data_IF_128211308883
#
_entry.id   IF_128211308883
#
_cell.length_a   1.000
_cell.length_b   1.000
_cell.length_c   1.000
_cell.angle_alpha   90.00
_cell.angle_beta   90.00
_cell.angle_gamma   90.00
#
_symmetry.space_group_name_H-M   'P 1'
#
loop_
_entity.id
_entity.type
_entity.pdbx_description
1 polymer ?
#
# COMPACT_ATOMS: atom_id res chain seq x y z
N UNK A 1 32.12 -6.19 9.00
CA UNK A 1 30.54 -5.14 8.88
C UNK A 1 29.61 -6.37 9.52
N UNK A 2 28.46 -5.57 10.18
CA UNK A 2 27.09 -6.44 10.71
C UNK A 2 26.45 -7.52 9.72
N UNK A 3 26.66 -8.35 9.94
CA UNK A 3 25.93 -9.74 8.85
C UNK A 3 24.47 -8.94 8.05
N UNK A 4 23.65 -8.16 8.74
CA UNK A 4 22.80 -7.10 8.51
C UNK A 4 23.02 -6.16 7.17
N UNK A 5 24.27 -5.78 7.23
CA UNK A 5 24.99 -4.75 6.30
C UNK A 5 25.35 -5.10 5.47
N UNK A 6 25.48 -6.56 5.36
CA UNK A 6 25.85 -7.18 4.12
C UNK A 6 24.97 -7.49 3.32
N UNK A 7 24.37 -8.00 3.64
CA UNK A 7 22.93 -8.60 3.41
C UNK A 7 21.63 -7.04 2.30
N UNK A 8 21.95 -6.34 3.42
CA UNK A 8 21.20 -5.08 2.80
C UNK A 8 21.83 -4.55 1.33
N UNK A 9 23.38 -4.85 1.44
CA UNK A 9 24.25 -4.14 0.13
C UNK A 9 24.10 -5.48 -1.13
N UNK A 10 24.28 -6.59 -0.65
CA UNK A 10 24.23 -7.84 -1.38
C UNK A 10 23.00 -8.13 -2.31
N UNK A 11 21.73 -8.24 -1.64
CA UNK A 11 20.63 -8.29 -2.11
C UNK A 11 20.63 -7.53 -3.72
N UNK A 12 20.23 -5.84 -3.43
CA UNK A 12 20.56 -5.23 -4.37
C UNK A 12 21.09 -5.39 -6.00
N UNK A 13 22.58 -5.83 -5.31
CA UNK A 13 23.27 -5.90 -6.40
C UNK A 13 23.36 -6.89 -6.99
N UNK A 14 22.77 -8.23 -6.63
CA UNK A 14 22.68 -9.19 -7.01
C UNK A 14 21.81 -9.26 -8.09
N UNK A 15 20.46 -8.72 -7.75
CA UNK A 15 19.15 -8.25 -8.07
C UNK A 15 20.07 -7.63 -9.56
N UNK A 16 20.56 -6.41 -9.58
CA UNK A 16 21.06 -5.80 -10.66
C UNK A 16 21.88 -6.70 -11.46
N UNK A 17 22.82 -6.99 -11.34
CA UNK A 17 23.69 -8.23 -11.74
C UNK A 17 22.38 -9.40 -12.75
N UNK A 18 21.67 -9.98 -12.17
CA UNK A 18 21.14 -10.56 -12.89
C UNK A 18 19.73 -10.35 -13.65
N UNK A 19 19.66 -9.08 -13.88
CA UNK A 19 19.05 -8.01 -14.47
C UNK A 19 19.95 -7.48 -15.69
N UNK A 20 21.16 -7.43 -15.62
CA UNK A 20 22.01 -7.20 -16.38
C UNK A 20 22.21 -8.07 -17.28
N UNK A 21 22.43 -9.36 -16.60
CA UNK A 21 22.72 -11.42 -17.67
C UNK A 21 21.53 -11.29 -18.05
N UNK A 22 20.37 -10.99 -17.77
CA UNK A 22 18.81 -11.27 -18.68
C UNK A 22 18.80 -9.80 -19.82
N UNK A 23 19.15 -8.83 -19.48
CA UNK A 23 19.15 -7.78 -20.75
C UNK A 23 20.09 -7.96 -21.47
N UNK A 24 21.74 -8.42 -21.63
CA UNK A 24 22.67 -8.93 -21.90
C UNK A 24 22.96 -10.70 -22.97
N UNK A 25 22.17 -11.07 -22.48
CA UNK A 25 21.98 -12.52 -22.55
C UNK A 25 20.55 -12.55 -23.25
N UNK A 26 19.50 -12.24 -23.17
CA UNK A 26 18.37 -12.44 -23.78
C UNK A 26 18.37 -12.34 -25.07
N UNK A 27 17.52 -12.70 -25.92
CA UNK A 27 17.29 -12.75 -27.66
C UNK A 27 15.92 -11.66 -27.38
N UNK A 28 16.45 -10.76 -28.36
CA UNK A 28 15.53 -9.43 -28.51
C UNK A 28 15.24 -9.19 -29.53
N UNK A 29 13.74 -10.27 -30.08
CA UNK A 29 13.13 -10.01 -30.99
C UNK A 29 11.07 -9.15 -30.44
N UNK A 30 11.65 -7.60 -30.90
CA UNK A 30 10.57 -6.72 -31.12
C UNK A 30 9.57 -6.92 -32.38
N UNK A 31 7.91 -7.41 -32.08
CA UNK A 31 7.68 -7.07 -33.21
C UNK A 31 6.37 -6.42 -32.27
N UNK A 32 5.60 -5.38 -33.32
CA UNK A 32 4.01 -4.22 -32.72
C UNK A 32 3.17 -5.29 -32.07
N UNK A 33 2.99 -6.16 -32.70
CA UNK A 33 1.97 -7.15 -31.67
C UNK A 33 2.40 -7.64 -29.98
N UNK A 34 3.68 -8.09 -30.02
CA UNK A 34 4.52 -8.04 -28.96
C UNK A 34 4.51 -6.97 -28.19
N UNK A 35 4.80 -5.90 -28.55
CA UNK A 35 5.26 -4.69 -27.79
C UNK A 35 3.76 -3.72 -27.51
N UNK A 36 2.89 -4.41 -27.90
CA UNK A 36 1.11 -3.80 -27.73
C UNK A 36 0.94 -4.46 -26.45
N UNK A 37 0.04 -3.32 -25.76
CA UNK A 37 -0.95 -3.84 -24.24
C UNK A 37 -1.70 -4.91 -24.82
N UNK A 38 -2.08 -6.07 -24.54
CA UNK A 38 -2.90 -7.05 -24.83
C UNK A 38 -4.31 -6.81 -23.93
N UNK A 39 -5.14 -6.56 -25.10
CA UNK A 39 -6.46 -6.22 -25.05
C UNK A 39 -7.54 -7.39 -25.85
N UNK A 40 -7.12 -8.29 -25.67
CA UNK A 40 -7.98 -9.62 -26.27
C UNK A 40 -7.88 -9.61 -27.65
N UNK A 41 -6.91 -8.85 -27.88
CA UNK A 41 -7.35 -8.43 -29.97
C UNK A 41 -7.54 -7.32 -30.30
N UNK A 42 -7.48 -6.58 -29.81
CA UNK A 42 -8.88 -5.65 -29.48
C UNK A 42 -7.39 -4.34 -29.71
N UNK A 43 -7.50 -2.91 -30.22
CA UNK A 43 -6.79 -2.04 -30.38
C UNK A 43 -6.81 -0.80 -29.33
N UNK A 44 -6.51 -0.62 -28.20
CA UNK A 44 -6.33 -0.23 -26.90
C UNK A 44 -7.26 1.30 -27.75
N UNK A 45 -8.20 1.55 -27.11
CA UNK A 45 -9.21 3.11 -27.06
C UNK A 45 -8.37 4.33 -26.99
N UNK A 46 -7.87 4.67 -28.01
CA UNK A 46 -6.89 6.11 -28.04
C UNK A 46 -7.45 6.99 -27.35
N UNK A 47 -7.11 7.55 -25.95
CA UNK A 47 -7.44 8.73 -24.81
C UNK A 47 -8.57 8.10 -23.95
N UNK A 48 -8.77 7.05 -23.80
CA UNK A 48 -8.94 6.42 -22.25
C UNK A 48 -8.65 5.30 -22.08
N UNK A 49 -7.28 6.00 -21.32
CA UNK A 49 -6.57 4.98 -20.36
C UNK A 49 -7.04 5.42 -18.88
N UNK A 50 -8.00 6.12 -18.28
CA UNK A 50 -8.37 5.79 -17.08
C UNK A 50 -10.31 5.37 -17.05
N UNK A 51 -10.97 4.62 -16.57
CA UNK A 51 -11.55 3.69 -16.19
C UNK A 51 -12.10 4.30 -15.15
N UNK A 52 -13.69 5.12 -15.04
CA UNK A 52 -14.56 5.09 -13.94
C UNK A 52 -14.66 3.68 -12.67
N UNK A 53 -13.90 3.88 -11.90
CA UNK A 53 -13.39 2.69 -10.45
C UNK A 53 -14.55 3.07 -10.05
N UNK A 54 -14.86 2.55 -8.74
CA UNK A 54 -15.89 2.89 -7.55
C UNK A 54 -14.98 3.42 -6.80
N UNK A 55 -15.45 4.73 -5.95
CA UNK A 55 -15.11 5.76 -4.95
C UNK A 55 -14.47 4.71 -4.14
N UNK A 56 -15.22 3.69 -3.16
CA UNK A 56 -14.90 2.76 -2.26
C UNK A 56 -13.30 2.32 -2.16
N UNK A 57 -12.50 1.88 -3.11
CA UNK A 57 -11.09 2.04 -3.44
C UNK A 57 -10.38 3.04 -2.61
N UNK A 58 -10.95 4.42 -2.77
CA UNK A 58 -10.13 5.18 -2.39
C UNK A 58 -10.46 5.15 -0.54
N UNK A 59 -11.93 4.94 -0.44
CA UNK A 59 -12.10 5.37 1.12
C UNK A 59 -11.07 4.38 1.90
N UNK A 60 -10.91 3.05 1.16
CA UNK A 60 -9.74 2.14 1.88
C UNK A 60 -8.51 2.64 1.97
N UNK A 61 -8.10 3.43 1.03
CA UNK A 61 -6.66 4.40 1.07
C UNK A 61 -6.42 5.18 1.97
N UNK A 62 -7.63 6.12 1.70
CA UNK A 62 -7.44 7.35 2.83
C UNK A 62 -7.74 6.43 4.66
N UNK A 63 -8.69 5.69 4.26
CA UNK A 63 -8.61 4.75 5.95
C UNK A 63 -7.45 4.48 6.42
N UNK A 64 -6.07 3.45 5.35
CA UNK A 64 -5.02 3.34 5.86
C UNK A 64 -4.02 4.28 6.04
N UNK A 65 -3.96 5.39 5.14
CA UNK A 65 -3.36 6.57 5.85
C UNK A 65 -3.74 6.96 7.35
N UNK A 66 -4.81 7.44 7.98
CA UNK A 66 -5.55 7.65 9.20
C UNK A 66 -4.76 6.77 10.05
N UNK A 67 -4.91 5.11 9.45
CA UNK A 67 -4.72 4.44 10.70
C UNK A 67 -2.90 4.27 10.63
N UNK A 68 -2.75 4.71 9.57
CA UNK A 68 -1.01 4.29 9.58
C UNK A 68 -0.44 5.20 10.50
N UNK A 69 -1.42 6.46 10.57
CA UNK A 69 -0.73 7.90 11.12
C UNK A 69 -1.13 7.42 12.74
N UNK A 70 -2.30 7.03 13.52
CA UNK A 70 -2.62 6.33 14.17
C UNK A 70 -1.45 5.35 15.22
N UNK A 71 -1.01 4.13 14.48
CA UNK A 71 0.20 3.21 14.66
C UNK A 71 1.08 4.47 15.07
N UNK A 72 1.46 5.28 14.22
CA UNK A 72 3.14 5.86 14.89
C UNK A 72 2.58 7.03 15.83
N UNK A 73 1.58 7.56 16.10
CA UNK A 73 1.31 8.35 17.54
C UNK A 73 1.66 7.08 19.14
N UNK A 74 0.71 5.95 18.41
CA UNK A 74 0.84 4.73 19.56
C UNK A 74 2.92 4.45 19.62
N UNK A 75 3.20 4.35 18.60
CA UNK A 75 4.28 3.98 18.74
C UNK A 75 5.48 4.10 19.93
N UNK A 76 5.61 5.65 20.33
CA UNK A 76 6.47 6.13 21.44
C UNK A 76 5.93 5.77 22.36
N UNK A 77 4.85 5.73 22.98
CA UNK A 77 4.07 4.82 24.16
C UNK A 77 4.18 3.47 24.59
N UNK A 78 4.33 2.65 23.47
CA UNK A 78 4.46 1.55 23.40
C UNK A 78 5.66 0.85 24.11
N UNK A 79 6.89 1.80 23.46
CA UNK A 79 8.42 1.75 23.67
C UNK A 79 8.53 2.37 25.60
N UNK A 80 7.74 3.52 25.62
CA UNK A 80 7.92 4.01 26.75
C UNK A 80 7.15 3.73 27.85
N UNK A 81 6.37 2.98 27.82
CA UNK A 81 4.94 2.28 28.66
C UNK A 81 5.17 2.40 30.00
N UNK A 82 7.03 2.07 30.75
CA UNK A 82 7.70 2.02 32.16
C UNK A 82 7.16 3.10 32.42
N UNK A 83 7.56 4.54 31.52
CA UNK A 83 8.26 5.73 32.26
C UNK A 83 6.98 7.20 32.10
N UNK A 84 5.94 6.43 31.73
CA UNK A 84 4.65 7.36 31.42
C UNK A 84 3.67 7.28 32.79
N UNK A 85 3.75 8.82 33.19
CA UNK A 85 2.56 8.70 34.08
C UNK A 85 0.92 7.80 33.65
N UNK A 86 -0.12 8.00 35.15
CA UNK A 86 -1.22 7.91 34.57
C UNK A 86 -1.56 8.59 33.94
N UNK A 87 -1.43 9.89 34.11
CA UNK A 87 -1.87 10.81 33.08
C UNK A 87 -1.45 10.55 31.18
N UNK A 88 -0.28 10.49 31.05
CA UNK A 88 0.23 10.18 29.44
C UNK A 88 -0.50 8.91 29.26
N UNK A 89 -1.01 8.04 29.81
CA UNK A 89 -1.54 6.79 29.51
C UNK A 89 -3.29 6.76 29.50
N UNK A 90 -3.61 7.71 29.92
CA UNK A 90 -5.31 8.20 29.85
C UNK A 90 -5.02 9.14 28.56
N UNK A 91 -4.17 9.77 28.22
CA UNK A 91 -4.35 10.92 26.88
C UNK A 91 -4.29 9.76 26.08
N UNK A 92 -3.42 8.75 25.70
CA UNK A 92 -3.69 7.58 24.58
C UNK A 92 -4.94 6.52 24.91
N UNK A 93 -5.06 6.67 25.62
CA UNK A 93 -6.51 5.68 25.70
C UNK A 93 -7.84 6.18 25.05
N UNK A 94 -8.20 7.98 25.77
CA UNK A 94 -8.82 8.89 24.77
C UNK A 94 -8.52 8.96 23.46
N UNK A 95 -7.20 9.37 23.18
CA UNK A 95 -6.46 9.39 21.51
C UNK A 95 -7.28 7.95 20.71
N UNK A 96 -7.08 7.12 21.43
CA UNK A 96 -7.56 5.81 20.71
C UNK A 96 -8.66 5.31 20.74
N UNK A 97 -9.36 5.46 21.70
CA UNK A 97 -11.36 5.62 21.54
C UNK A 97 -11.89 6.55 20.61
N UNK A 98 -11.27 8.01 20.55
CA UNK A 98 -12.38 8.67 19.92
C UNK A 98 -11.38 8.61 18.11
N UNK A 99 -10.78 7.81 17.78
CA UNK A 99 -9.98 6.96 16.38
C UNK A 99 -11.10 5.72 16.18
N UNK A 100 -11.06 5.12 17.10
CA UNK A 100 -11.95 3.84 17.26
C UNK A 100 -13.19 4.22 16.40
N UNK A 101 -13.96 5.34 17.33
CA UNK A 101 -14.92 5.69 17.50
C UNK A 101 -15.46 6.17 15.52
N UNK A 102 -14.04 6.82 15.14
CA UNK A 102 -14.45 7.37 13.57
C UNK A 102 -14.40 6.02 12.73
N UNK A 103 -13.52 5.11 12.90
CA UNK A 103 -13.74 3.73 12.20
C UNK A 103 -14.63 3.41 12.19
N UNK A 104 -15.43 2.83 13.09
CA UNK A 104 -17.19 2.14 13.60
C UNK A 104 -17.98 3.41 12.77
N UNK A 105 -17.99 4.33 12.63
CA UNK A 105 -18.71 4.78 11.66
C UNK A 105 -19.07 4.76 10.39
N UNK A 106 -17.43 4.88 9.92
CA UNK A 106 -16.94 4.21 8.54
C UNK A 106 -17.52 3.29 7.95
N UNK A 107 -17.44 1.84 9.02
CA UNK A 107 -18.36 0.54 8.73
C UNK A 107 -19.22 0.52 8.65
N UNK A 108 -20.28 1.63 9.52
CA UNK A 108 -21.61 1.55 9.65
C UNK A 108 -21.80 2.44 8.27
N UNK A 109 -21.67 3.14 7.59
CA UNK A 109 -21.99 3.94 6.53
C UNK A 109 -21.81 3.27 5.48
N UNK A 110 -21.16 1.87 5.44
CA UNK A 110 -20.76 0.82 4.11
C UNK A 110 -19.79 1.31 3.26
N UNK A 111 -19.08 2.55 3.58
CA UNK A 111 -18.51 2.67 2.13
C UNK A 111 -17.31 1.98 1.53
N UNK A 112 -17.19 0.76 2.70
CA UNK A 112 -15.79 -0.30 2.57
C UNK A 112 -16.82 -1.64 1.91
N UNK A 113 -18.33 -1.49 1.64
CA UNK A 113 -19.05 -2.66 0.63
C UNK A 113 -18.21 -2.03 -0.65
N UNK A 114 -17.84 -3.22 -1.15
CA UNK A 114 -17.86 -3.55 -2.68
C UNK A 114 -18.98 -3.62 -3.44
N UNK A 115 -19.40 -2.62 -4.15
CA UNK A 115 -20.95 -3.01 -4.43
C UNK A 115 -20.91 -3.63 -5.59
N UNK A 116 -21.80 -4.88 -5.26
CA UNK A 116 -21.86 -5.98 -6.07
C UNK A 116 -23.50 -5.83 -6.47
N UNK A 117 -23.06 -4.16 -7.55
CA UNK A 117 -24.47 -4.99 -8.99
C UNK A 117 -24.71 -5.44 -9.97
N UNK A 118 -24.92 -6.52 -9.01
CA UNK A 118 -25.86 -7.66 -10.00
C UNK A 118 -27.25 -7.04 -9.96
N UNK A 119 -27.88 -7.21 -11.36
CA UNK A 119 -28.88 -6.81 -11.97
C UNK A 119 -30.15 -8.01 -11.06
#
# INVERSE_FOLDING_TARGET
MSNILMLFIFVPILSGILLALNLLLAPKQPYEAKVSAYECGFSPVYGQTRNVFYINFFLVALLFLIFDLEILLLFPIAVTLYNVSIFGFSMVLIFFIVLTIGFVLEIGSGSIKLASNNS
#
